data_IF_026168667073
#
_entry.id   IF_026168667073
#
_cell.length_a   1.000
_cell.length_b   1.000
_cell.length_c   1.000
_cell.angle_alpha   90.00
_cell.angle_beta   90.00
_cell.angle_gamma   90.00
#
_symmetry.space_group_name_H-M   'P 1'
#
loop_
_entity.id
_entity.type
_entity.pdbx_description
1 polymer ?
#
# COMPACT_ATOMS: atom_id res chain seq x y z
N UNK A 1 -17.80 56.80 -57.64
CA UNK A 1 -18.07 55.80 -57.87
C UNK A 1 -19.14 55.00 -56.48
N UNK A 2 -20.47 55.21 -56.76
CA UNK A 2 -21.02 54.34 -57.34
C UNK A 2 -20.93 52.62 -56.75
N UNK A 3 -21.88 52.33 -56.29
CA UNK A 3 -23.41 52.29 -56.21
C UNK A 3 -24.17 51.41 -55.27
N UNK A 4 -25.04 51.78 -54.76
CA UNK A 4 -26.62 50.66 -54.29
C UNK A 4 -26.64 49.60 -54.42
N UNK A 5 -26.84 49.17 -53.97
CA UNK A 5 -27.82 47.94 -53.68
C UNK A 5 -28.69 47.52 -52.52
N UNK A 6 -29.94 47.57 -52.14
CA UNK A 6 -30.44 46.80 -50.68
C UNK A 6 -30.89 44.89 -51.05
N UNK A 7 -32.31 44.84 -50.62
CA UNK A 7 -32.56 43.31 -49.51
C UNK A 7 -32.87 42.59 -50.38
N UNK A 8 -32.95 41.53 -49.92
CA UNK A 8 -33.89 39.80 -50.26
C UNK A 8 -33.54 38.94 -49.46
N UNK A 9 -34.49 38.30 -48.45
CA UNK A 9 -35.54 37.38 -48.59
C UNK A 9 -34.84 35.71 -49.53
N UNK A 10 -34.82 34.54 -48.66
CA UNK A 10 -34.39 33.39 -49.10
C UNK A 10 -34.47 32.62 -48.18
N UNK A 11 -35.62 32.07 -47.87
CA UNK A 11 -36.40 30.58 -48.23
C UNK A 11 -35.22 29.72 -46.83
N UNK A 12 -35.62 29.10 -45.73
CA UNK A 12 -35.44 27.62 -45.58
C UNK A 12 -35.79 26.74 -46.41
N UNK A 13 -34.23 25.77 -46.34
CA UNK A 13 -34.44 24.82 -46.71
C UNK A 13 -33.24 23.96 -45.39
N UNK A 14 -33.84 22.89 -45.06
CA UNK A 14 -33.09 21.83 -44.39
C UNK A 14 -32.58 21.16 -45.69
N UNK A 15 -31.51 20.23 -44.99
CA UNK A 15 -30.60 19.48 -45.91
C UNK A 15 -30.97 18.21 -45.07
N UNK A 16 -31.01 17.01 -45.95
CA UNK A 16 -31.74 16.11 -45.41
C UNK A 16 -31.14 14.96 -44.97
N UNK A 17 -32.08 15.08 -43.54
CA UNK A 17 -31.86 13.19 -42.59
C UNK A 17 -31.64 12.14 -43.68
N UNK A 18 -30.25 11.58 -43.89
CA UNK A 18 -30.04 10.70 -44.01
C UNK A 18 -28.05 10.29 -43.77
N UNK A 19 -28.42 10.03 -42.87
CA UNK A 19 -26.91 9.55 -42.11
C UNK A 19 -26.84 9.00 -40.49
N UNK A 20 -27.58 7.46 -40.34
CA UNK A 20 -26.71 6.58 -39.29
C UNK A 20 -25.79 6.63 -39.22
N UNK A 21 -25.90 7.97 -38.04
CA UNK A 21 -24.59 8.24 -37.25
C UNK A 21 -25.34 7.97 -35.60
N UNK A 22 -24.49 7.10 -34.96
CA UNK A 22 -25.02 6.73 -33.88
C UNK A 22 -24.18 7.29 -32.59
N UNK A 23 -24.71 8.24 -32.91
CA UNK A 23 -24.49 9.02 -31.50
C UNK A 23 -24.47 8.74 -30.39
N UNK A 24 -23.85 7.92 -29.74
CA UNK A 24 -23.59 7.92 -28.51
C UNK A 24 -23.48 8.98 -28.02
N UNK A 25 -24.29 9.26 -27.17
CA UNK A 25 -24.40 10.35 -26.13
C UNK A 25 -23.91 9.45 -24.66
N UNK A 26 -22.55 9.36 -25.07
CA UNK A 26 -21.55 8.81 -24.04
C UNK A 26 -21.39 9.87 -23.10
N UNK A 27 -22.14 10.77 -22.11
CA UNK A 27 -22.36 11.60 -21.36
C UNK A 27 -22.21 10.71 -19.91
N UNK A 28 -22.08 9.83 -19.60
CA UNK A 28 -22.41 9.34 -18.53
C UNK A 28 -20.52 8.40 -18.19
N UNK A 29 -19.96 8.15 -19.12
CA UNK A 29 -18.15 8.22 -18.68
C UNK A 29 -17.27 9.02 -17.74
N UNK A 30 -17.83 10.39 -17.77
CA UNK A 30 -16.53 11.40 -17.45
C UNK A 30 -17.18 11.39 -16.33
N UNK A 31 -18.14 11.15 -15.54
CA UNK A 31 -18.13 11.76 -14.14
C UNK A 31 -18.44 10.71 -12.94
N UNK A 32 -16.94 10.09 -12.98
CA UNK A 32 -16.46 9.96 -11.43
C UNK A 32 -15.51 11.37 -11.19
N UNK A 33 -15.81 12.13 -11.12
CA UNK A 33 -14.82 13.29 -10.40
C UNK A 33 -14.48 12.91 -9.43
N UNK A 34 -12.84 12.40 -9.55
CA UNK A 34 -11.83 12.42 -8.53
C UNK A 34 -12.57 13.24 -7.36
N UNK A 35 -13.22 12.79 -6.21
CA UNK A 35 -13.12 13.14 -4.96
C UNK A 35 -11.71 13.35 -4.45
N UNK A 36 -11.48 14.76 -4.16
CA UNK A 36 -9.85 15.53 -3.06
C UNK A 36 -9.14 14.53 -3.77
N UNK A 37 -8.40 14.37 -4.59
CA UNK A 37 -6.61 13.87 -4.87
C UNK A 37 -6.10 14.74 -3.86
N UNK A 38 -5.41 14.45 -2.75
CA UNK A 38 -4.60 15.18 -2.01
C UNK A 38 -3.37 14.71 -2.81
N UNK A 39 -2.72 15.88 -3.40
CA UNK A 39 -1.26 15.93 -4.41
C UNK A 39 -0.11 14.56 -4.63
N UNK A 40 -0.25 13.54 -4.06
CA UNK A 40 0.32 12.51 -3.93
C UNK A 40 0.99 12.27 -5.42
N UNK A 41 2.50 12.51 -5.56
CA UNK A 41 3.30 11.67 -6.39
C UNK A 41 2.48 10.25 -6.87
N UNK A 42 2.88 10.10 -8.11
CA UNK A 42 2.12 8.58 -8.47
C UNK A 42 3.22 7.80 -7.94
N UNK A 43 4.39 7.99 -7.61
CA UNK A 43 5.37 6.67 -7.18
C UNK A 43 4.70 6.82 -5.78
N UNK A 44 4.22 6.80 -5.04
CA UNK A 44 3.00 6.68 -3.75
C UNK A 44 2.49 5.54 -4.19
N UNK A 45 1.63 5.18 -5.34
CA UNK A 45 1.29 3.66 -5.39
C UNK A 45 2.42 2.26 -5.61
N UNK A 46 3.30 2.61 -4.98
CA UNK A 46 4.50 1.44 -4.70
C UNK A 46 4.24 1.52 -3.33
N UNK A 47 4.06 2.38 -3.14
CA UNK A 47 4.29 2.39 -0.51
C UNK A 47 2.95 2.03 -0.61
N UNK A 48 1.71 1.94 -1.43
CA UNK A 48 0.67 2.08 -1.04
C UNK A 48 0.45 0.22 -1.56
N UNK A 49 1.04 -0.26 -2.43
CA UNK A 49 0.97 -1.54 -2.69
C UNK A 49 2.02 -2.30 -1.74
N UNK A 50 2.62 -1.70 -1.33
CA UNK A 50 3.43 -2.83 -0.33
C UNK A 50 3.20 -2.71 0.91
N UNK A 51 2.45 -1.81 1.41
CA UNK A 51 1.56 -2.00 2.77
C UNK A 51 0.53 -2.58 2.62
N UNK A 52 -0.63 -2.63 1.46
CA UNK A 52 -1.00 -3.89 0.96
C UNK A 52 -0.73 -5.77 0.93
N UNK A 53 1.09 -5.66 0.55
CA UNK A 53 1.18 -6.60 1.01
C UNK A 53 1.76 -7.29 2.09
N UNK A 54 2.22 -5.98 2.72
CA UNK A 54 2.45 -6.69 4.67
C UNK A 54 1.10 -6.88 5.46
N UNK A 55 0.15 -6.32 4.78
CA UNK A 55 -1.72 -6.50 5.50
C UNK A 55 -1.72 -7.82 5.30
N UNK A 56 -1.54 -8.63 3.50
CA UNK A 56 -1.41 -9.86 2.83
C UNK A 56 -0.96 -10.48 3.39
N UNK A 57 0.23 -10.11 4.27
CA UNK A 57 1.19 -11.33 5.14
C UNK A 57 0.62 -11.54 6.75
N UNK A 58 0.31 -10.69 6.91
CA UNK A 58 -0.86 -10.88 8.46
C UNK A 58 -1.77 -11.43 8.56
N UNK A 59 -2.43 -11.33 7.60
CA UNK A 59 -3.70 -12.04 7.43
C UNK A 59 -3.34 -13.32 7.01
N UNK A 60 -2.16 -13.96 6.14
CA UNK A 60 -1.73 -15.44 6.00
C UNK A 60 -1.21 -16.11 7.03
N UNK A 61 -0.44 -15.27 7.73
CA UNK A 61 0.00 -15.86 8.92
C UNK A 61 -1.53 -16.28 9.92
N UNK A 62 -2.66 -15.34 9.94
CA UNK A 62 -3.32 -15.52 10.52
C UNK A 62 -4.47 -16.87 10.41
N UNK A 63 -4.27 -17.04 9.11
CA UNK A 63 -5.00 -18.49 8.75
C UNK A 63 -4.42 -19.84 8.65
N UNK A 64 -2.83 -19.28 8.69
CA UNK A 64 -1.93 -20.65 9.39
C UNK A 64 -1.83 -20.83 10.90
N UNK A 65 -2.11 -19.94 11.70
CA UNK A 65 -2.50 -19.90 13.32
C UNK A 65 -3.71 -20.64 13.20
N UNK A 66 -4.96 -20.35 12.59
CA UNK A 66 -5.99 -20.87 12.17
C UNK A 66 -5.96 -22.62 12.33
N UNK A 67 -5.11 -22.60 10.90
CA UNK A 67 -5.29 -24.23 10.26
C UNK A 67 -4.75 -25.02 11.58
N UNK A 68 -3.59 -24.50 12.17
CA UNK A 68 -2.94 -25.30 12.90
C UNK A 68 -3.95 -25.84 14.39
N UNK A 69 -4.22 -24.45 14.38
CA UNK A 69 -5.39 -24.56 15.66
C UNK A 69 -6.49 -25.85 15.67
N UNK A 70 -7.37 -26.01 14.09
CA UNK A 70 -7.77 -26.80 14.14
C UNK A 70 -7.07 -28.34 13.98
N UNK A 71 -5.73 -28.51 13.45
CA UNK A 71 -5.21 -29.58 13.68
C UNK A 71 -4.95 -30.43 14.84
N UNK A 72 -4.44 -29.41 16.58
CA UNK A 72 -4.16 -29.57 17.54
C UNK A 72 -5.58 -29.71 18.58
N UNK A 73 -6.74 -29.09 17.81
CA UNK A 73 -7.91 -29.93 18.41
C UNK A 73 -8.56 -28.45 19.55
N UNK A 74 -7.32 -27.41 19.61
CA UNK A 74 -7.71 -26.69 20.92
C UNK A 74 -8.87 -25.51 20.90
N UNK A 75 -10.16 -26.22 22.04
CA UNK A 75 -11.22 -24.93 22.47
C UNK A 75 -10.86 -23.55 22.64
N UNK A 76 -11.70 -22.52 22.21
CA UNK A 76 -11.45 -21.37 22.97
C UNK A 76 -11.73 -21.73 24.03
N UNK A 77 -11.26 -20.80 25.01
CA UNK A 77 -10.56 -19.83 25.22
C UNK A 77 -8.73 -20.01 25.15
N UNK A 78 -8.13 -21.35 25.24
CA UNK A 78 -6.82 -21.89 25.60
C UNK A 78 -6.08 -21.22 24.28
N UNK A 79 -5.52 -20.61 24.40
CA UNK A 79 -4.12 -19.72 24.03
C UNK A 79 -2.79 -20.70 23.35
N UNK A 80 -2.25 -21.10 24.40
CA UNK A 80 -1.60 -22.54 24.08
C UNK A 80 -1.41 -23.33 24.58
N UNK A 81 -1.01 -24.22 24.12
CA UNK A 81 -0.91 -25.96 24.30
C UNK A 81 0.07 -25.75 25.70
N UNK A 82 -0.11 -26.05 26.48
CA UNK A 82 0.63 -26.98 27.90
C UNK A 82 2.18 -27.14 27.92
N UNK A 83 2.09 -28.12 26.49
CA UNK A 83 3.46 -28.27 26.38
C UNK A 83 4.47 -27.65 25.58
N UNK A 84 5.87 -27.55 26.05
CA UNK A 84 6.82 -27.56 26.28
C UNK A 84 7.53 -26.62 25.08
N UNK A 85 7.22 -27.87 24.41
CA UNK A 85 7.89 -27.43 23.07
C UNK A 85 6.48 -28.09 21.73
N UNK A 86 5.49 -27.08 21.59
CA UNK A 86 4.49 -27.33 20.75
C UNK A 86 4.91 -26.40 19.58
N UNK A 87 4.22 -27.38 18.23
CA UNK A 87 4.50 -26.05 16.82
C UNK A 87 3.90 -25.36 17.03
N UNK A 88 2.41 -25.90 17.31
CA UNK A 88 1.41 -24.39 17.66
C UNK A 88 1.47 -23.10 18.60
N UNK A 89 2.67 -23.46 19.21
CA UNK A 89 3.05 -22.17 20.24
C UNK A 89 3.83 -21.50 19.57
N UNK A 90 5.00 -22.08 18.44
CA UNK A 90 6.07 -21.60 17.76
C UNK A 90 5.37 -20.92 16.86
N UNK A 91 3.91 -20.95 15.96
CA UNK A 91 3.49 -20.08 15.35
C UNK A 91 2.36 -19.14 15.95
N UNK A 92 1.72 -19.43 17.04
CA UNK A 92 1.51 -18.54 18.11
C UNK A 92 2.41 -16.96 17.87
N UNK A 93 3.37 -17.71 18.34
CA UNK A 93 4.55 -16.45 18.98
C UNK A 93 4.45 -15.71 17.46
N UNK A 94 5.10 -16.27 16.53
CA UNK A 94 5.32 -16.07 15.40
C UNK A 94 4.74 -14.99 14.78
N UNK A 95 3.16 -15.12 14.87
CA UNK A 95 2.22 -14.23 14.46
C UNK A 95 2.06 -13.01 15.40
N UNK A 96 2.45 -13.25 16.81
CA UNK A 96 2.62 -11.70 17.75
C UNK A 96 3.41 -10.80 17.44
N UNK A 97 4.98 -11.20 17.40
CA UNK A 97 5.70 -10.89 17.15
C UNK A 97 5.49 -10.09 16.05
N UNK A 98 5.04 -10.57 14.63
CA UNK A 98 4.63 -9.34 13.75
C UNK A 98 3.59 -8.43 13.92
N UNK A 99 2.66 -9.00 14.69
CA UNK A 99 1.58 -7.84 15.02
C UNK A 99 2.25 -6.33 16.21
N UNK A 100 2.93 -6.82 17.42
CA UNK A 100 4.15 -6.29 17.61
C UNK A 100 4.69 -5.20 17.22
N UNK A 101 5.32 -5.51 15.83
CA UNK A 101 5.94 -4.79 15.00
C UNK A 101 5.62 -3.96 13.78
N UNK A 102 4.03 -4.72 13.60
CA UNK A 102 3.50 -4.33 12.34
C UNK A 102 2.82 -2.22 12.67
N UNK A 103 2.47 -1.94 13.54
CA UNK A 103 2.16 -0.46 13.63
C UNK A 103 3.33 0.56 13.75
N UNK A 104 4.48 0.07 13.94
CA UNK A 104 5.66 0.77 13.75
C UNK A 104 6.42 0.49 12.55
N UNK A 105 6.48 -0.27 11.79
CA UNK A 105 6.29 -0.78 10.33
C UNK A 105 5.36 0.29 9.03
N UNK A 106 3.91 0.09 9.93
CA UNK A 106 3.12 1.01 9.25
C UNK A 106 2.99 2.32 8.64
N UNK A 107 3.97 2.61 10.29
CA UNK A 107 3.99 4.39 10.71
C UNK A 107 5.61 4.89 9.62
N UNK A 108 6.42 4.35 9.32
CA UNK A 108 7.66 4.57 9.25
C UNK A 108 7.42 4.13 7.77
N UNK A 109 6.72 2.90 7.32
CA UNK A 109 6.81 3.11 6.06
C UNK A 109 6.18 4.42 5.39
N UNK A 110 4.86 4.81 5.66
CA UNK A 110 4.11 6.20 5.62
C UNK A 110 4.49 7.32 5.60
N UNK A 111 5.75 7.28 6.55
CA UNK A 111 6.41 8.54 6.58
C UNK A 111 7.30 8.36 5.91
N UNK A 112 8.30 7.67 5.59
CA UNK A 112 9.40 7.60 4.84
C UNK A 112 8.75 7.75 3.42
N UNK A 113 7.61 6.92 2.97
CA UNK A 113 6.86 7.07 1.31
C UNK A 113 6.82 8.51 1.55
N UNK A 114 6.31 9.50 2.03
CA UNK A 114 5.85 11.09 2.14
C UNK A 114 6.89 11.44 1.70
N UNK A 115 8.10 11.15 1.44
CA UNK A 115 9.45 11.88 1.43
C UNK A 115 10.48 11.51 -0.28
N UNK A 116 10.61 9.81 0.02
CA UNK A 116 11.53 8.99 -0.69
C UNK A 116 10.16 7.54 -1.12
N UNK A 117 9.62 7.74 -1.78
CA UNK A 117 8.52 6.90 -2.26
C UNK A 117 9.08 5.51 -2.39
N UNK A 118 10.35 5.60 -3.55
CA UNK A 118 10.60 4.01 -4.39
C UNK A 118 11.74 3.86 -2.97
N UNK A 119 12.57 4.67 -2.18
CA UNK A 119 13.80 3.96 -1.45
C UNK A 119 12.72 3.07 0.02
N UNK A 120 11.70 3.89 -0.02
CA UNK A 120 10.80 3.12 0.93
C UNK A 120 9.98 1.92 1.17
N UNK A 121 9.58 2.01 -0.30
CA UNK A 121 9.03 0.75 -1.00
C UNK A 121 9.89 -0.26 -0.84
N UNK A 122 11.30 -0.26 -1.74
CA UNK A 122 12.21 -1.17 -1.54
C UNK A 122 12.03 -1.91 0.13
N UNK A 123 12.95 -0.73 0.75
CA UNK A 123 12.95 -1.25 2.30
C UNK A 123 12.11 -1.76 2.77
N UNK A 124 10.76 -1.68 2.52
CA UNK A 124 9.08 -2.16 2.76
C UNK A 124 9.39 -3.91 2.52
N UNK A 125 9.37 -3.96 1.38
CA UNK A 125 9.64 -4.99 0.41
C UNK A 125 10.29 -5.89 1.41
N UNK A 126 11.85 -5.66 1.25
CA UNK A 126 12.96 -6.35 2.26
C UNK A 126 12.24 -6.88 3.27
N UNK A 127 11.31 -6.28 4.23
CA UNK A 127 10.97 -6.37 5.17
C UNK A 127 10.04 -7.67 5.42
N UNK A 128 8.95 -7.03 4.41
CA UNK A 128 8.04 -8.06 3.95
C UNK A 128 8.72 -10.07 3.86
N UNK A 129 9.06 -9.72 2.73
CA UNK A 129 10.50 -10.89 2.35
C UNK A 129 10.67 -11.41 3.90
N UNK A 130 11.69 -10.68 4.17
CA UNK A 130 12.30 -11.34 5.47
C UNK A 130 10.86 -11.61 6.71
N UNK A 131 10.05 -11.35 6.97
CA UNK A 131 9.01 -11.94 7.34
C UNK A 131 8.65 -12.93 7.11
N UNK A 132 8.34 -13.18 6.25
CA UNK A 132 8.12 -14.43 5.50
C UNK A 132 9.26 -15.33 5.44
N UNK A 133 10.27 -15.41 5.57
CA UNK A 133 11.48 -16.25 5.47
C UNK A 133 11.50 -16.42 7.37
N UNK A 134 11.16 -15.72 7.83
CA UNK A 134 11.35 -15.73 9.30
C UNK A 134 10.05 -16.78 10.30
N UNK A 135 8.81 -16.42 9.26
CA UNK A 135 7.50 -17.51 9.84
C UNK A 135 7.89 -18.83 9.58
N UNK A 136 8.38 -18.82 8.49
CA UNK A 136 9.02 -20.31 7.61
C UNK A 136 10.30 -20.66 8.80
N UNK A 137 11.14 -20.16 9.29
CA UNK A 137 11.90 -20.23 10.07
C UNK A 137 11.06 -21.11 11.51
N UNK A 138 10.22 -20.19 12.16
CA UNK A 138 9.75 -21.04 13.24
C UNK A 138 8.63 -22.23 12.93
N UNK A 139 7.98 -22.12 11.89
CA UNK A 139 7.19 -23.28 11.23
C UNK A 139 7.87 -24.66 11.68
N UNK A 140 9.45 -24.74 11.54
CA UNK A 140 10.86 -26.13 11.74
C UNK A 140 10.26 -26.35 13.07
N UNK A 141 9.76 -26.10 13.97
CA UNK A 141 9.65 -26.52 15.60
C UNK A 141 11.01 -26.32 15.90
N UNK A 142 11.94 -25.80 15.65
CA UNK A 142 13.24 -25.20 16.51
C UNK A 142 13.27 -23.52 16.67
N UNK A 143 13.47 -23.33 17.69
CA UNK A 143 13.36 -21.61 17.93
C UNK A 143 14.71 -20.76 17.66
N UNK A 144 15.65 -21.82 17.50
CA UNK A 144 16.78 -21.27 17.16
C UNK A 144 16.54 -20.54 15.34
N UNK A 145 15.75 -21.54 14.26
CA UNK A 145 15.96 -21.38 13.01
C UNK A 145 15.63 -19.72 12.75
N UNK A 146 14.75 -18.94 14.26
CA UNK A 146 14.54 -17.64 14.01
C UNK A 146 15.82 -16.31 12.98
N UNK A 147 17.11 -16.97 13.09
CA UNK A 147 17.94 -16.28 12.47
C UNK A 147 18.45 -16.38 11.01
N UNK A 148 17.70 -16.87 9.96
CA UNK A 148 17.25 -17.02 8.96
C UNK A 148 16.64 -15.82 8.21
N UNK A 149 15.42 -14.91 9.37
CA UNK A 149 15.13 -13.51 8.86
C UNK A 149 15.75 -12.81 9.47
N UNK A 150 16.84 -12.82 9.43
CA UNK A 150 17.36 -11.41 10.87
C UNK A 150 17.56 -10.18 10.09
N UNK A 151 17.52 -10.68 8.88
CA UNK A 151 18.11 -9.47 7.72
C UNK A 151 16.79 -8.54 7.32
N UNK A 152 15.74 -8.92 7.86
CA UNK A 152 14.06 -8.43 8.15
C UNK A 152 14.34 -6.33 8.77
N UNK A 153 15.36 -7.12 9.95
CA UNK A 153 16.09 -6.14 10.77
C UNK A 153 16.88 -5.00 9.88
N UNK A 154 17.47 -4.99 8.84
CA UNK A 154 17.84 -3.62 7.67
C UNK A 154 16.98 -3.41 7.08
N UNK A 155 15.33 -3.87 6.69
CA UNK A 155 14.49 -2.78 5.94
C UNK A 155 13.78 -1.69 7.60
N UNK A 156 13.51 -2.47 8.30
CA UNK A 156 13.33 -1.94 9.36
C UNK A 156 14.25 -0.53 9.83
N UNK A 157 14.90 -1.14 9.57
CA UNK A 157 16.31 -0.04 9.85
C UNK A 157 16.58 1.10 8.72
N UNK A 158 16.39 0.67 7.65
CA UNK A 158 16.16 1.76 6.51
C UNK A 158 15.30 2.64 6.19
N UNK A 159 13.82 2.01 7.02
CA UNK A 159 12.37 2.86 7.22
C UNK A 159 13.13 3.95 7.99
N UNK A 160 13.61 3.34 9.27
CA UNK A 160 13.97 4.54 10.38
C UNK A 160 14.75 5.41 9.89
N UNK A 161 15.78 5.01 9.33
CA UNK A 161 16.71 6.17 8.73
C UNK A 161 16.08 7.13 8.21
N UNK A 162 14.90 6.68 6.80
CA UNK A 162 14.80 7.70 5.46
C UNK A 162 13.38 8.71 6.45
N UNK A 163 13.20 7.96 7.37
CA UNK A 163 12.06 8.92 8.41
C UNK A 163 12.35 10.01 9.19
N UNK A 164 13.75 9.47 9.88
CA UNK A 164 14.24 10.43 10.06
C UNK A 164 15.37 11.75 9.36
N UNK A 165 15.29 11.12 8.43
CA UNK A 165 16.02 11.92 7.21
C UNK A 165 15.10 13.11 6.79
N UNK A 166 14.12 12.62 6.31
CA UNK A 166 12.99 13.89 5.52
C UNK A 166 12.43 14.40 7.13
N UNK A 167 12.49 14.06 8.19
CA UNK A 167 11.88 14.74 9.13
C UNK A 167 12.78 16.13 9.24
N UNK A 168 14.17 15.31 9.87
CA UNK A 168 15.31 16.44 9.96
C UNK A 168 15.14 17.48 8.58
N UNK A 169 14.89 16.87 7.37
CA UNK A 169 14.86 17.88 6.48
C UNK A 169 13.54 18.85 6.46
N UNK A 170 12.69 18.85 6.84
CA UNK A 170 11.34 19.42 7.18
C UNK A 170 11.37 20.62 8.39
N UNK A 171 12.09 19.87 9.01
CA UNK A 171 12.70 20.90 10.77
C UNK A 171 13.82 21.66 9.93
N UNK A 172 14.67 21.47 9.08
CA UNK A 172 16.03 22.14 8.77
C UNK A 172 15.50 23.72 7.70
N UNK A 173 14.26 23.03 7.24
CA UNK A 173 13.44 24.26 6.12
C UNK A 173 12.57 25.19 6.81
N UNK A 174 12.37 25.08 7.62
CA UNK A 174 11.53 25.83 8.97
C UNK A 174 12.60 26.71 9.34
N UNK A 175 13.78 26.53 9.36
CA UNK A 175 14.98 27.28 10.26
C UNK A 175 15.82 28.23 9.24
N UNK A 176 15.78 27.33 8.22
CA UNK A 176 17.06 27.76 7.06
C UNK A 176 16.00 27.93 5.78
N UNK A 177 15.04 29.23 5.49
CA UNK A 177 14.06 29.13 4.35
C UNK A 177 15.40 29.66 3.51
N UNK A 178 15.28 28.84 1.95
CA UNK A 178 16.27 29.01 1.36
C UNK A 178 15.10 30.62 0.55
N UNK A 179 16.47 32.00 0.84
CA UNK A 179 16.00 33.12 0.14
C UNK A 179 15.95 32.63 -1.74
N UNK A 180 15.01 32.43 -1.80
CA UNK A 180 15.56 32.75 -3.75
C UNK A 180 15.32 34.02 -3.95
#
# INVERSE_FOLDING_TARGET
MACSVSPLCGAARKPPRNGIGIGICSSRAARLRARAAFPLPAEFGFVALTAASSAVLTQWQAVQVGIQRRKVGLKYPQMYEDAEKSVFNCYQRAHQNTLESYPAFLALLLVSGLGYPITASVFGMVWVIGRVVYSLGYYTGDPNNRFRGIWNAFGLLGLLVTSIVFGSSQVAAIFFPRVS
#
